data_IF_861318421126
#
_entry.id   IF_861318421126
#
_cell.length_a   1.000
_cell.length_b   1.000
_cell.length_c   1.000
_cell.angle_alpha   90.00
_cell.angle_beta   90.00
_cell.angle_gamma   90.00
#
_symmetry.space_group_name_H-M   'P 1'
#
loop_
_entity.id
_entity.type
_entity.pdbx_description
1 polymer ?
#
# COMPACT_ATOMS: atom_id res chain seq x y z
N UNK A 1 15.25 2.87 9.73
CA UNK A 1 13.81 3.58 9.76
C UNK A 1 14.04 4.23 8.23
N UNK A 2 13.50 3.74 7.00
CA UNK A 2 13.53 4.29 5.25
C UNK A 2 12.93 5.77 5.30
N UNK A 3 14.34 6.64 5.00
CA UNK A 3 13.84 7.72 4.12
C UNK A 3 12.72 8.48 3.61
N UNK A 4 12.08 7.40 3.08
CA UNK A 4 10.79 7.47 2.52
C UNK A 4 9.95 7.28 2.59
N UNK A 5 9.65 6.76 3.75
CA UNK A 5 8.52 6.61 5.29
C UNK A 5 8.51 7.49 5.84
N UNK A 6 9.63 8.11 6.37
CA UNK A 6 10.15 9.42 7.01
C UNK A 6 9.48 10.45 6.36
N UNK A 7 10.08 10.89 5.24
CA UNK A 7 9.21 11.93 4.61
C UNK A 7 7.87 12.02 4.32
N UNK A 8 7.44 10.83 4.04
CA UNK A 8 5.91 10.51 3.40
C UNK A 8 5.05 11.09 5.14
N UNK A 9 5.15 10.58 6.11
CA UNK A 9 4.54 10.74 7.47
C UNK A 9 4.62 12.42 8.39
N UNK A 10 5.87 12.86 7.32
CA UNK A 10 5.96 13.94 8.32
C UNK A 10 4.80 15.01 7.78
N UNK A 11 3.30 14.89 7.15
CA UNK A 11 2.73 16.01 6.45
C UNK A 11 1.23 15.37 7.65
N UNK A 12 1.57 14.23 8.19
CA UNK A 12 0.45 13.72 9.44
C UNK A 12 1.37 14.09 10.09
N UNK A 13 2.34 14.32 10.80
CA UNK A 13 3.40 15.06 12.08
C UNK A 13 2.32 16.59 11.99
N UNK A 14 2.76 16.97 11.32
CA UNK A 14 2.14 18.30 11.04
C UNK A 14 0.91 18.66 11.02
N UNK A 15 -0.04 17.76 10.39
CA UNK A 15 -1.67 17.98 10.78
C UNK A 15 -1.95 17.62 12.67
N UNK A 16 -1.48 16.31 12.87
CA UNK A 16 -1.27 16.01 14.77
C UNK A 16 -1.08 17.15 15.38
N UNK A 17 0.48 17.80 14.81
CA UNK A 17 0.36 19.15 15.95
C UNK A 17 -0.03 20.26 15.54
N UNK A 18 -0.96 20.53 14.95
CA UNK A 18 -1.73 21.54 14.52
C UNK A 18 -3.06 21.93 15.65
N UNK A 19 -3.10 23.12 15.64
CA UNK A 19 -4.36 23.47 16.85
C UNK A 19 -5.58 23.21 15.74
N UNK A 20 -5.97 22.64 14.48
CA UNK A 20 -7.14 22.40 13.99
C UNK A 20 -8.03 21.45 14.68
N UNK A 21 -9.11 22.15 14.69
CA UNK A 21 -10.00 21.03 15.33
C UNK A 21 -10.26 19.88 14.43
N UNK A 22 -10.15 19.70 13.15
CA UNK A 22 -10.38 18.73 12.52
C UNK A 22 -9.02 17.90 12.23
N UNK A 23 -7.85 17.72 13.10
CA UNK A 23 -6.75 17.19 12.64
C UNK A 23 -6.75 15.61 13.00
N UNK A 24 -8.21 15.42 13.53
CA UNK A 24 -8.16 13.65 13.99
C UNK A 24 -8.46 13.38 12.67
N UNK A 25 -9.42 13.88 11.93
CA UNK A 25 -9.94 12.95 10.77
C UNK A 25 -8.85 13.18 9.90
N UNK A 26 -8.44 14.73 9.90
CA UNK A 26 -7.58 15.06 8.75
C UNK A 26 -6.05 13.83 8.29
N UNK A 27 -5.45 13.77 9.63
CA UNK A 27 -4.39 12.89 9.60
C UNK A 27 -4.90 11.37 9.41
N UNK A 28 -6.27 11.10 10.12
CA UNK A 28 -6.81 9.78 9.83
C UNK A 28 -6.90 9.33 8.35
N UNK A 29 -7.56 10.74 7.53
CA UNK A 29 -7.44 10.50 5.75
C UNK A 29 -6.67 10.47 5.10
N UNK A 30 -5.68 11.61 5.28
CA UNK A 30 -4.67 11.21 5.30
C UNK A 30 -3.53 9.81 5.00
N UNK A 31 -3.39 9.42 6.49
CA UNK A 31 -2.76 8.31 6.58
C UNK A 31 -3.06 6.81 6.15
N UNK A 32 -4.39 6.73 5.95
CA UNK A 32 -5.61 6.13 4.83
C UNK A 32 -4.63 5.85 3.31
N UNK A 33 -4.65 7.24 3.00
CA UNK A 33 -4.34 7.55 1.77
C UNK A 33 -2.74 7.12 1.03
N UNK A 34 -2.09 7.05 2.27
CA UNK A 34 -0.53 6.85 2.29
C UNK A 34 -0.76 5.06 2.48
N UNK A 35 -1.25 4.11 3.27
CA UNK A 35 -1.42 3.06 3.34
C UNK A 35 -1.75 2.51 1.70
N UNK A 36 -2.72 2.92 1.37
CA UNK A 36 -3.34 2.77 -0.07
C UNK A 36 -2.07 2.44 -1.19
N UNK A 37 -1.75 4.22 -1.15
CA UNK A 37 -0.44 4.55 -1.83
C UNK A 37 0.50 3.47 -1.98
N UNK A 38 0.66 3.26 -0.88
CA UNK A 38 2.35 2.44 -0.39
C UNK A 38 1.95 1.20 -1.15
N UNK A 39 0.73 -0.21 -0.64
CA UNK A 39 0.46 -1.07 -1.04
C UNK A 39 0.35 -1.06 -2.73
N UNK A 40 -0.37 -0.37 -3.59
CA UNK A 40 -0.60 -0.07 -4.93
C UNK A 40 1.03 0.56 -5.30
N UNK A 41 2.17 0.93 -4.87
CA UNK A 41 3.47 1.37 -5.17
C UNK A 41 4.01 -0.45 -5.14
N UNK A 42 3.60 -0.92 -4.23
CA UNK A 42 4.64 -1.70 -4.03
C UNK A 42 4.08 -3.15 -5.31
N UNK A 43 3.05 -3.25 -5.50
CA UNK A 43 2.11 -3.70 -6.36
C UNK A 43 2.34 -3.66 -7.76
N UNK A 44 2.27 -2.50 -8.13
CA UNK A 44 3.18 -2.12 -9.27
C UNK A 44 4.24 -2.23 -9.74
N UNK A 45 5.31 -1.91 -8.35
CA UNK A 45 6.57 -2.16 -8.74
C UNK A 45 6.90 -3.76 -9.47
N UNK A 46 6.39 -4.91 -7.92
CA UNK A 46 6.25 -6.09 -8.60
C UNK A 46 6.21 -6.38 -9.31
N UNK A 47 4.94 -6.29 -10.26
CA UNK A 47 4.50 -6.07 -11.86
C UNK A 47 5.17 -6.12 -12.71
N UNK A 48 5.98 -4.91 -12.15
CA UNK A 48 7.06 -4.38 -13.33
C UNK A 48 8.63 -4.73 -13.10
N UNK A 49 8.52 -6.13 -12.02
CA UNK A 49 9.65 -6.82 -12.73
C UNK A 49 9.57 -7.50 -13.19
N UNK A 50 8.69 -8.37 -13.99
CA UNK A 50 8.61 -9.01 -15.07
C UNK A 50 9.20 -9.66 -16.31
N UNK A 51 9.90 -9.60 -16.97
CA UNK A 51 11.60 -9.83 -17.78
C UNK A 51 10.69 -9.07 -18.67
N UNK A 52 9.65 -9.39 -19.03
CA UNK A 52 8.90 -8.67 -20.74
C UNK A 52 8.49 -7.53 -20.10
N UNK A 53 8.14 -6.92 -19.29
CA UNK A 53 8.17 -5.54 -19.40
C UNK A 53 9.35 -4.58 -19.49
N UNK A 54 9.62 -3.64 -20.23
CA UNK A 54 10.53 -2.77 -20.69
C UNK A 54 9.87 -1.67 -20.41
N UNK A 55 11.15 -0.18 -20.78
CA UNK A 55 10.86 1.11 -20.04
C UNK A 55 9.77 1.41 -21.11
N UNK A 56 9.60 1.00 -22.16
CA UNK A 56 8.42 1.59 -22.91
C UNK A 56 6.85 1.37 -22.50
N UNK A 57 6.81 0.31 -21.27
CA UNK A 57 5.36 -0.24 -21.27
C UNK A 57 4.88 0.30 -20.14
N UNK A 58 5.62 1.82 -19.44
CA UNK A 58 5.19 2.24 -17.98
C UNK A 58 4.03 2.86 -18.52
N UNK A 59 3.68 3.83 -20.05
CA UNK A 59 2.19 3.89 -19.95
C UNK A 59 0.68 3.25 -19.92
N UNK A 60 1.37 1.38 -20.44
CA UNK A 60 0.32 0.35 -20.96
C UNK A 60 0.19 0.10 -19.30
N UNK A 61 1.23 0.19 -18.21
CA UNK A 61 0.84 -0.41 -16.96
C UNK A 61 -0.46 0.26 -16.59
N UNK A 62 0.48 1.99 -16.05
CA UNK A 62 -0.59 2.81 -15.64
C UNK A 62 -1.71 2.96 -16.03
N UNK A 63 -2.24 2.74 -17.47
CA UNK A 63 -3.93 2.59 -18.28
C UNK A 63 -4.08 1.38 -17.54
N UNK A 64 -3.66 -0.05 -17.23
CA UNK A 64 -4.11 -1.16 -17.03
C UNK A 64 -4.21 -0.85 -15.53
N UNK A 65 -3.67 -0.70 -14.82
CA UNK A 65 -3.63 -0.19 -13.37
C UNK A 65 -5.22 0.72 -12.67
N UNK A 66 -4.95 2.01 -13.80
CA UNK A 66 -6.27 2.96 -13.63
C UNK A 66 -7.28 2.46 -14.03
N UNK A 67 -7.96 1.34 -15.08
CA UNK A 67 -9.14 0.84 -15.30
C UNK A 67 -9.54 0.17 -14.54
N UNK A 68 -9.19 0.15 -13.45
CA UNK A 68 -9.83 -0.59 -12.36
C UNK A 68 -10.23 -0.25 -11.39
N UNK A 69 -11.80 -0.01 -11.16
CA UNK A 69 -12.19 0.56 -9.79
C UNK A 69 -12.27 0.15 -8.64
N UNK A 70 -12.55 -1.36 -8.58
CA UNK A 70 -12.86 -2.11 -7.21
C UNK A 70 -11.38 -2.65 -6.69
N UNK A 71 -10.24 -1.93 -6.64
CA UNK A 71 -8.99 -2.05 -5.53
C UNK A 71 -9.39 -1.79 -4.58
N UNK A 72 -9.49 -2.74 -3.37
CA UNK A 72 -8.94 -2.21 -2.10
C UNK A 72 -7.81 -2.50 -1.53
N UNK A 73 -7.42 -2.14 -0.38
CA UNK A 73 -5.82 -2.78 0.42
C UNK A 73 -5.69 -4.28 0.62
N UNK A 74 -6.78 -4.76 0.47
CA UNK A 74 -6.93 -6.55 0.59
C UNK A 74 -6.38 -7.00 -0.59
N UNK A 75 -6.89 -5.94 -1.99
CA UNK A 75 -6.70 -6.55 -3.03
C UNK A 75 -5.04 -6.71 -3.31
N UNK A 76 -4.64 -5.59 -2.77
CA UNK A 76 -3.31 -5.58 -3.25
C UNK A 76 -1.65 -6.42 -2.26
N UNK A 77 -2.79 -6.72 -1.25
CA UNK A 77 -2.02 -7.68 -0.45
C UNK A 77 -2.46 -8.98 -0.75
N UNK A 78 -3.10 -9.33 -1.35
CA UNK A 78 -3.28 -10.49 -1.80
C UNK A 78 -2.49 -10.80 -3.44
N UNK A 79 -2.20 -9.56 -4.13
CA UNK A 79 -1.16 -9.46 -5.39
C UNK A 79 0.29 -9.70 -4.79
N UNK A 80 0.25 -8.80 -4.29
CA UNK A 80 2.47 -9.08 -3.20
C UNK A 80 2.27 -10.77 -3.12
N UNK A 81 1.55 -11.47 -2.36
CA UNK A 81 1.43 -12.80 -1.70
C UNK A 81 1.70 -13.72 -3.72
N UNK A 82 0.84 -13.61 -4.16
CA UNK A 82 0.72 -13.66 -5.77
C UNK A 82 1.67 -13.86 -6.37
N UNK A 83 2.06 -12.15 -6.89
CA UNK A 83 3.92 -12.25 -7.30
C UNK A 83 5.09 -12.71 -6.87
N UNK A 84 4.71 -12.82 -5.36
CA UNK A 84 6.16 -13.10 -4.90
C UNK A 84 6.48 -14.35 -3.73
N UNK A 85 5.09 -15.39 -3.96
CA UNK A 85 5.16 -15.85 -2.49
C UNK A 85 4.84 -15.64 -1.08
N UNK A 86 5.53 -14.27 -1.18
CA UNK A 86 5.46 -14.00 -0.13
C UNK A 86 4.75 -13.38 0.52
N UNK A 87 3.71 -13.86 2.06
CA UNK A 87 2.85 -12.94 2.19
C UNK A 87 3.20 -11.25 2.95
N UNK A 88 2.22 -10.81 3.21
CA UNK A 88 2.52 -9.02 3.78
C UNK A 88 2.51 -9.47 5.26
N UNK A 89 1.93 -10.61 5.63
CA UNK A 89 2.33 -11.02 7.17
C UNK A 89 4.04 -11.37 7.69
N UNK A 90 4.26 -12.47 6.71
CA UNK A 90 6.03 -12.64 6.72
C UNK A 90 6.78 -11.14 6.82
N UNK A 91 6.04 -9.54 5.77
CA UNK A 91 6.73 -9.07 5.75
C UNK A 91 6.49 -8.23 7.03
N UNK A 92 5.77 -8.26 7.69
CA UNK A 92 5.28 -6.99 9.05
C UNK A 92 5.55 -7.66 10.14
N UNK A 93 5.78 -9.33 9.95
CA UNK A 93 5.93 -9.91 11.33
C UNK A 93 4.98 -10.10 12.79
N UNK A 94 5.61 -10.18 13.63
CA UNK A 94 4.46 -10.39 15.17
C UNK A 94 3.28 -9.67 15.06
N UNK A 95 3.42 -8.64 14.49
CA UNK A 95 2.41 -6.98 14.66
C UNK A 95 1.23 -7.45 13.41
N UNK A 96 1.05 -8.40 12.45
CA UNK A 96 0.68 -8.19 11.53
C UNK A 96 -0.98 -8.38 12.09
N UNK A 97 -1.18 -9.43 12.71
CA UNK A 97 -2.64 -10.00 13.36
C UNK A 97 -3.31 -8.72 13.84
N UNK A 98 -2.71 -8.10 14.71
CA UNK A 98 -3.15 -7.03 15.23
C UNK A 98 -3.47 -5.91 14.27
N UNK A 99 -2.64 -5.44 13.18
CA UNK A 99 -2.61 -4.20 12.70
C UNK A 99 -3.27 -4.57 11.90
N UNK A 100 -3.94 -5.53 10.99
CA UNK A 100 -4.31 -6.14 9.66
C UNK A 100 -6.11 -5.60 10.13
N UNK A 101 -6.64 -5.81 11.64
CA UNK A 101 -8.10 -5.93 12.37
C UNK A 101 -7.73 -4.54 12.21
N UNK A 102 -6.80 -3.53 12.76
CA UNK A 102 -7.18 -2.06 13.17
C UNK A 102 -7.06 -1.86 12.02
N UNK A 103 -6.50 -1.94 10.65
CA UNK A 103 -6.75 -1.45 9.13
C UNK A 103 -8.18 -1.94 8.66
N UNK A 104 -8.00 -3.05 9.01
CA UNK A 104 -10.29 -3.73 8.64
C UNK A 104 -11.32 -2.70 8.95
N UNK A 105 -10.99 -2.27 10.73
CA UNK A 105 -11.94 -1.25 10.96
C UNK A 105 -12.14 0.10 10.37
N UNK A 106 -10.60 0.54 10.13
CA UNK A 106 -10.45 1.81 9.76
C UNK A 106 -10.79 2.07 8.30
N UNK A 107 -10.84 0.90 7.38
CA UNK A 107 -11.51 0.85 6.22
C UNK A 107 -12.74 1.17 5.75
N UNK A 108 -13.86 0.83 7.09
CA UNK A 108 -14.85 0.72 7.50
C UNK A 108 -15.47 2.36 7.92
N UNK A 109 -14.44 2.91 8.82
CA UNK A 109 -14.73 4.03 8.81
C UNK A 109 -14.27 4.61 7.99
N UNK A 110 -13.16 5.25 7.08
CA UNK A 110 -13.04 5.75 5.48
C UNK A 110 -14.14 5.76 5.14
N UNK A 111 -14.48 4.43 5.06
CA UNK A 111 -15.67 4.74 3.73
C UNK A 111 -17.15 5.30 4.03
N UNK A 112 -17.20 5.58 5.78
CA UNK A 112 -18.26 6.45 5.92
C UNK A 112 -17.82 7.62 5.76
N UNK A 113 -16.77 8.34 6.61
CA UNK A 113 -16.04 9.32 6.97
C UNK A 113 -15.86 10.19 5.34
N UNK A 114 -15.27 9.50 4.24
CA UNK A 114 -15.31 10.18 2.80
C UNK A 114 -16.24 10.24 1.95
N UNK A 115 -17.62 9.63 2.92
CA UNK A 115 -18.90 9.99 1.80
C UNK A 115 -19.73 10.88 3.20
N UNK A 116 -19.37 11.59 3.70
CA UNK A 116 -19.78 12.35 4.56
C UNK A 116 -20.92 11.64 5.69
N UNK A 117 -20.63 10.19 5.56
CA UNK A 117 -21.79 9.46 6.51
C UNK A 117 -21.64 9.29 7.58
N UNK A 118 -22.38 9.28 8.71
CA UNK A 118 -22.84 9.31 10.07
C UNK A 118 -21.89 7.80 10.08
N UNK A 119 -21.27 7.53 10.83
CA UNK A 119 -20.23 6.40 11.24
C UNK A 119 -20.78 5.14 12.05
N UNK A 120 -22.46 5.93 12.94
CA UNK A 120 -22.81 4.90 13.74
C UNK A 120 -22.02 4.47 14.52
N UNK A 121 -20.74 5.27 15.22
CA UNK A 121 -19.59 5.05 16.09
C UNK A 121 -19.36 6.56 16.86
N UNK A 122 -19.43 7.16 17.71
CA UNK A 122 -18.97 8.43 18.36
C UNK A 122 -17.45 8.23 18.13
N UNK A 123 -16.74 8.46 17.35
CA UNK A 123 -15.58 8.14 16.96
C UNK A 123 -14.86 9.76 17.38
N UNK A 124 -14.05 9.81 18.26
CA UNK A 124 -13.47 10.60 18.67
C UNK A 124 -12.12 11.30 18.58
N UNK A 125 -11.69 12.23 18.43
CA UNK A 125 -10.45 12.60 17.45
C UNK A 125 -9.58 11.72 18.54
N UNK A 126 -9.02 11.34 19.93
CA UNK A 126 -8.50 10.48 19.95
C UNK A 126 -8.32 9.00 19.28
N UNK A 127 -9.76 8.14 19.39
CA UNK A 127 -10.13 6.99 18.73
C UNK A 127 -9.64 7.18 17.07
N UNK A 128 -9.20 8.87 16.25
CA UNK A 128 -8.61 8.57 14.72
C UNK A 128 -7.36 8.73 14.93
N UNK A 129 -6.54 9.59 16.24
CA UNK A 129 -5.41 9.66 16.48
C UNK A 129 -4.86 7.97 16.45
N UNK A 130 -5.50 7.30 17.18
CA UNK A 130 -4.88 6.33 17.69
C UNK A 130 -4.78 5.17 16.83
N UNK A 131 -6.33 5.26 15.36
CA UNK A 131 -6.47 4.57 14.17
C UNK A 131 -4.99 4.92 13.52
N UNK A 132 -4.47 6.42 13.66
CA UNK A 132 -3.07 7.16 13.03
C UNK A 132 -1.76 6.19 13.13
N UNK A 133 -1.75 5.97 14.14
CA UNK A 133 -0.38 5.08 15.05
C UNK A 133 -0.69 3.78 14.54
N UNK A 134 -1.60 3.23 14.42
CA UNK A 134 -1.45 1.78 13.94
C UNK A 134 -1.15 1.80 12.76
N UNK A 135 -2.02 2.51 11.49
CA UNK A 135 -1.78 2.91 10.33
C UNK A 135 -0.12 3.26 9.62
N UNK A 136 0.15 3.72 10.52
CA UNK A 136 1.45 4.37 10.23
C UNK A 136 2.96 3.06 10.91
N UNK A 137 2.64 2.62 11.53
CA UNK A 137 2.90 1.31 12.42
C UNK A 137 2.84 0.18 11.22
N UNK A 138 2.04 -0.04 10.49
CA UNK A 138 1.59 -0.62 9.30
C UNK A 138 2.72 -0.16 8.50
N UNK A 139 2.76 0.72 8.54
CA UNK A 139 3.35 1.25 6.97
C UNK A 139 4.90 1.13 6.97
N UNK A 140 5.21 1.45 8.08
CA UNK A 140 6.46 1.47 8.57
C UNK A 140 7.32 0.30 8.55
N UNK A 141 6.45 -1.38 9.19
CA UNK A 141 6.86 -2.41 9.28
C UNK A 141 6.96 -3.12 7.82
N UNK A 142 5.77 -2.45 7.05
CA UNK A 142 6.40 -2.89 5.51
C UNK A 142 7.01 -2.30 4.70
N UNK A 143 7.32 -1.21 5.51
CA UNK A 143 8.46 -0.08 4.39
C UNK A 143 9.57 -1.10 4.61
N UNK A 144 9.90 -1.63 5.77
CA UNK A 144 11.15 -1.87 6.36
C UNK A 144 11.23 -3.37 5.68
N UNK A 145 10.61 -4.53 5.93
CA UNK A 145 10.27 -5.68 4.86
C UNK A 145 9.91 -5.45 4.07
N UNK A 146 9.54 -4.67 3.29
CA UNK A 146 9.61 -4.59 1.75
C UNK A 146 10.88 -4.04 0.86
N UNK A 147 11.32 -3.61 1.94
CA UNK A 147 12.76 -2.88 0.97
C UNK A 147 14.07 -3.95 0.98
N UNK A 148 13.78 -4.92 2.55
CA UNK A 148 14.68 -5.78 2.64
C UNK A 148 14.58 -7.42 2.01
N UNK A 149 13.61 -7.38 1.34
CA UNK A 149 12.74 -8.53 0.05
C UNK A 149 12.61 -8.18 -1.23
N UNK A 150 11.95 -6.60 -1.42
CA UNK A 150 11.48 -6.83 -2.89
C UNK A 150 12.69 -5.05 -3.45
N UNK A 151 13.36 -4.97 -2.24
CA UNK A 151 14.63 -3.19 -2.80
C UNK A 151 13.40 -2.16 -3.05
N UNK A 152 12.63 -2.04 -2.29
CA UNK A 152 11.32 -1.02 -2.65
C UNK A 152 10.32 -1.09 -1.53
N UNK A 153 10.32 0.37 -0.73
CA UNK A 153 9.51 0.42 0.53
C UNK A 153 7.75 0.63 0.04
N UNK A 154 8.10 1.39 -1.14
CA UNK A 154 6.57 2.03 -1.59
C UNK A 154 6.13 3.20 -1.03
N UNK A 155 7.18 3.86 -0.68
CA UNK A 155 7.62 5.43 -0.93
C UNK A 155 8.18 6.46 -0.99
N UNK A 156 9.72 5.61 -1.31
CA UNK A 156 10.79 6.31 -1.81
C UNK A 156 10.85 6.39 -3.26
N UNK A 157 11.47 7.23 -4.34
CA UNK A 157 11.45 7.80 -5.20
C UNK A 157 9.94 8.60 -6.03
N UNK A 158 10.48 8.73 -7.08
CA UNK A 158 9.10 9.40 -7.76
C UNK A 158 8.78 8.80 -8.17
N UNK A 159 8.93 7.60 -8.67
CA UNK A 159 7.69 6.21 -9.45
C UNK A 159 7.99 5.31 -8.62
N UNK A 160 7.52 4.19 -9.01
CA UNK A 160 7.42 2.67 -8.60
C UNK A 160 7.63 1.68 -9.85
N UNK A 161 7.73 2.15 -10.81
CA UNK A 161 7.75 1.47 -12.40
C UNK A 161 9.28 1.56 -12.07
N UNK A 162 10.16 1.37 -11.75
CA UNK A 162 11.79 0.52 -12.03
C UNK A 162 11.91 -0.62 -11.71
N UNK A 163 12.96 -1.38 -12.12
CA UNK A 163 13.38 -2.47 -12.49
C UNK A 163 14.11 -2.57 -10.84
N UNK A 164 14.06 -2.78 -9.68
CA UNK A 164 15.00 -3.11 -8.69
C UNK A 164 16.17 -4.35 -8.48
N UNK A 165 16.58 -5.34 -9.95
CA UNK A 165 17.30 -5.93 -10.11
C UNK A 165 17.56 -7.21 -9.22
N UNK A 166 16.44 -7.72 -8.20
CA UNK A 166 16.82 -8.77 -7.84
C UNK A 166 15.94 -10.19 -8.59
N UNK A 167 16.64 -10.91 -8.91
CA UNK A 167 16.69 -11.82 -9.95
C UNK A 167 15.31 -12.73 -9.32
N UNK A 168 15.92 -13.41 -7.72
CA UNK A 168 14.54 -14.13 -7.42
C UNK A 168 13.31 -13.56 -7.28
N UNK A 169 13.39 -12.64 -7.19
CA UNK A 169 11.75 -11.14 -7.05
C UNK A 169 11.21 -11.66 -8.81
N UNK A 170 12.03 -11.54 -9.85
CA UNK A 170 11.63 -11.45 -11.32
C UNK A 170 11.51 -13.09 -11.49
N UNK A 171 12.05 -14.19 -11.09
CA UNK A 171 11.87 -15.70 -11.03
C UNK A 171 10.42 -15.71 -10.78
N UNK A 172 10.08 -15.36 -9.63
CA UNK A 172 8.57 -15.30 -9.06
C UNK A 172 7.46 -14.37 -9.58
N UNK A 173 8.03 -13.21 -9.83
CA UNK A 173 6.61 -12.71 -10.76
C UNK A 173 6.41 -13.11 -12.15
N UNK A 174 7.60 -13.54 -13.09
CA UNK A 174 7.65 -14.10 -14.05
C UNK A 174 6.81 -15.20 -14.10
N UNK A 175 6.77 -16.34 -13.07
CA UNK A 175 6.22 -17.58 -12.89
C UNK A 175 4.43 -17.13 -12.31
N UNK A 176 4.67 -16.46 -11.46
CA UNK A 176 3.01 -15.74 -11.53
C UNK A 176 2.56 -15.20 -12.85
N UNK A 177 2.65 -14.77 -13.58
CA UNK A 177 2.40 -14.05 -14.80
C UNK A 177 2.23 -14.42 -15.82
N UNK A 178 2.77 -15.54 -15.87
CA UNK A 178 2.92 -16.33 -17.09
C UNK A 178 1.44 -17.16 -17.81
N UNK A 179 0.53 -17.31 -16.80
CA UNK A 179 -0.34 -17.53 -17.61
C UNK A 179 -1.03 -17.22 -18.07
N UNK A 180 -1.09 -15.79 -17.75
CA UNK A 180 -2.09 -14.63 -18.53
C UNK A 180 -0.85 -13.35 -18.87
N UNK A 181 0.08 -13.47 -18.66
CA UNK A 181 0.50 -12.28 -18.85
C UNK A 181 0.77 -10.82 -18.03
N UNK A 182 1.41 -10.12 -17.68
CA UNK A 182 1.62 -8.92 -16.74
C UNK A 182 0.40 -7.99 -17.05
N UNK A 183 -0.34 -7.56 -18.57
CA UNK A 183 -1.04 -6.55 -18.67
C UNK A 183 -2.34 -7.48 -18.03
N UNK A 184 -2.86 -8.49 -18.58
CA UNK A 184 -4.20 -9.07 -17.99
C UNK A 184 -3.60 -8.96 -16.88
N UNK A 185 -3.26 -9.36 -16.45
CA UNK A 185 -3.48 -9.43 -14.88
C UNK A 185 -3.57 -8.24 -14.17
N UNK A 186 -2.79 -7.11 -14.50
CA UNK A 186 -2.45 -5.72 -14.26
C UNK A 186 -4.03 -5.21 -14.16
N UNK A 187 -5.18 -5.44 -15.42
CA UNK A 187 -6.35 -5.26 -15.40
C UNK A 187 -7.39 -5.71 -14.49
N UNK A 188 -6.63 -6.91 -13.54
CA UNK A 188 -7.96 -7.98 -13.27
C UNK A 188 -7.34 -7.75 -11.72
N UNK A 189 -6.13 -7.86 -11.00
CA UNK A 189 -5.55 -8.44 -9.81
C UNK A 189 -5.84 -10.35 -9.90
N UNK A 190 -7.19 -10.79 -11.08
CA UNK A 190 -7.09 -12.06 -10.38
C UNK A 190 -6.53 -13.07 -10.72
N UNK A 191 -5.85 -14.08 -10.08
CA UNK A 191 -5.12 -15.40 -10.69
C UNK A 191 -5.30 -16.20 -11.70
#
# INVERSE_FOLDING_TARGET
MSRGFESEFKSIDLLLFSDSESRGVDAFCLSWIKLEKQLRKISANLIYQASDIKAGDERRLRDALYGHGNLSHTTFIGAIRYLTGISVSDLIGARYDYLKKAADASYRNRQKIFHGQQTGQSLTRDALISRVGDIREWCELLSAGATARFGYDGFSGSTSLFKTGLAEIVVAVDKALKPKGWEAYARTFQR
#
